data_IF_044662061663
#
_entry.id   IF_044662061663
#
_cell.length_a   1.000
_cell.length_b   1.000
_cell.length_c   1.000
_cell.angle_alpha   90.00
_cell.angle_beta   90.00
_cell.angle_gamma   90.00
#
_symmetry.space_group_name_H-M   'P 1'
#
loop_
_entity.id
_entity.type
_entity.pdbx_description
1 polymer ?
#
# COMPACT_ATOMS: atom_id res chain seq x y z
N UNK A 1 50.05 21.82 29.99
CA UNK A 1 49.62 20.91 29.42
C UNK A 1 48.04 21.34 29.78
N UNK A 2 47.44 22.18 31.37
CA UNK A 2 46.05 22.55 31.70
C UNK A 2 45.68 23.83 30.21
N UNK A 3 45.77 23.75 29.20
CA UNK A 3 45.29 24.56 28.19
C UNK A 3 44.78 24.00 27.20
N UNK A 4 44.69 22.79 27.17
CA UNK A 4 44.60 21.97 26.11
C UNK A 4 43.57 20.87 26.74
N UNK A 5 43.12 20.80 27.82
CA UNK A 5 41.56 19.91 27.76
C UNK A 5 40.54 20.94 28.60
N UNK A 6 40.81 22.22 28.50
CA UNK A 6 39.46 23.21 28.24
C UNK A 6 38.74 23.00 27.06
N UNK A 7 39.58 23.16 25.59
CA UNK A 7 39.21 23.33 24.55
C UNK A 7 38.43 22.10 24.28
N UNK A 8 38.85 20.50 24.87
CA UNK A 8 37.87 19.72 24.30
C UNK A 8 36.59 19.47 24.92
N UNK A 9 36.71 19.66 26.23
CA UNK A 9 35.21 19.59 26.82
C UNK A 9 34.27 20.99 26.47
N UNK A 10 34.73 21.93 26.06
CA UNK A 10 33.48 23.36 25.19
C UNK A 10 33.66 22.54 23.48
N UNK A 11 34.24 21.82 22.71
CA UNK A 11 34.06 21.45 21.68
C UNK A 11 32.60 20.17 21.80
N UNK A 12 32.59 19.28 22.90
CA UNK A 12 31.65 18.21 23.17
C UNK A 12 31.05 18.14 23.54
N UNK A 13 30.59 19.88 24.21
CA UNK A 13 29.41 20.51 24.69
C UNK A 13 28.79 20.63 23.30
N UNK A 14 29.22 21.68 22.42
CA UNK A 14 28.61 22.24 21.46
C UNK A 14 27.86 21.46 20.28
N UNK A 15 28.39 20.08 20.18
CA UNK A 15 28.26 19.17 19.75
C UNK A 15 27.24 18.66 20.05
N UNK A 16 27.09 18.30 21.37
CA UNK A 16 25.80 18.21 22.37
C UNK A 16 24.27 18.72 21.76
N UNK A 17 24.82 19.77 22.37
CA UNK A 17 23.68 20.50 21.89
C UNK A 17 22.88 20.93 20.59
N UNK A 18 23.95 20.70 19.85
CA UNK A 18 23.78 20.64 17.87
C UNK A 18 22.79 19.65 17.41
N UNK A 19 22.76 18.37 18.39
CA UNK A 19 22.38 17.26 18.27
C UNK A 19 21.05 16.56 18.72
N UNK A 20 21.27 17.82 19.60
CA UNK A 20 19.48 17.81 20.45
C UNK A 20 18.38 18.84 19.99
N UNK A 21 19.03 19.83 19.45
CA UNK A 21 18.35 20.85 18.38
C UNK A 21 17.80 20.29 17.08
N UNK A 22 18.49 19.83 15.94
CA UNK A 22 17.97 18.80 15.27
C UNK A 22 16.86 18.15 15.01
N UNK A 23 16.63 16.93 16.31
CA UNK A 23 15.67 16.25 16.48
C UNK A 23 14.07 16.95 16.96
N UNK A 24 14.48 18.16 17.86
CA UNK A 24 13.64 19.25 18.11
C UNK A 24 12.75 19.69 16.43
N UNK A 25 13.50 20.50 15.70
CA UNK A 25 13.36 20.94 14.71
C UNK A 25 12.59 19.68 13.62
N UNK A 26 13.05 18.72 13.72
CA UNK A 26 12.71 17.91 12.60
C UNK A 26 11.23 16.87 13.38
N UNK A 27 11.02 17.28 14.60
CA UNK A 27 9.44 16.82 15.31
C UNK A 27 8.15 18.19 15.18
N UNK A 28 8.89 19.55 15.31
CA UNK A 28 8.07 20.28 14.38
C UNK A 28 7.69 21.12 13.38
N UNK A 29 8.91 21.03 12.55
CA UNK A 29 8.68 20.51 11.35
C UNK A 29 7.62 19.42 10.11
N UNK A 30 7.70 18.09 11.28
CA UNK A 30 6.61 17.07 11.27
C UNK A 30 5.01 17.60 11.47
N UNK A 31 4.88 18.20 12.75
CA UNK A 31 3.54 18.59 13.53
C UNK A 31 3.41 19.94 12.36
N UNK A 32 4.24 20.64 11.90
CA UNK A 32 3.65 22.11 11.05
C UNK A 32 3.64 21.55 9.45
N UNK A 33 4.46 20.97 8.85
CA UNK A 33 3.92 20.37 7.97
C UNK A 33 2.70 19.32 7.82
N UNK A 34 2.10 18.55 9.06
CA UNK A 34 0.92 17.70 9.52
C UNK A 34 -0.41 18.78 9.58
N UNK A 35 0.02 19.75 10.43
CA UNK A 35 -1.23 21.06 10.42
C UNK A 35 -1.53 21.67 9.67
N UNK A 36 -0.03 22.36 8.65
CA UNK A 36 -0.63 22.90 7.09
C UNK A 36 -1.22 22.14 6.11
N UNK A 37 -0.85 20.77 6.35
CA UNK A 37 -1.37 19.82 5.51
C UNK A 37 -2.82 19.84 5.56
N UNK A 38 -3.43 19.30 6.97
CA UNK A 38 -4.81 19.04 7.38
C UNK A 38 -5.43 20.45 7.26
N UNK A 39 -5.06 21.98 7.70
CA UNK A 39 -5.59 23.01 7.08
C UNK A 39 -6.10 23.29 5.58
N UNK A 40 -5.04 23.12 4.95
CA UNK A 40 -5.20 22.88 2.97
C UNK A 40 -5.94 21.49 2.84
N UNK A 41 -6.11 20.16 3.54
CA UNK A 41 -6.55 19.51 2.80
C UNK A 41 -8.16 19.99 3.26
N UNK A 42 -8.81 20.31 4.54
CA UNK A 42 -9.78 20.40 4.83
C UNK A 42 -10.39 21.56 3.86
N UNK A 43 -9.81 22.89 3.77
CA UNK A 43 -10.08 23.77 2.85
C UNK A 43 -10.39 23.74 1.50
N UNK A 44 -9.48 22.20 0.90
CA UNK A 44 -9.44 22.08 -0.55
C UNK A 44 -10.88 20.73 -0.09
N UNK A 45 -11.24 20.35 0.57
CA UNK A 45 -12.37 19.45 0.98
C UNK A 45 -13.65 20.23 0.82
N UNK A 46 -13.67 21.37 2.09
CA UNK A 46 -14.54 21.96 1.50
C UNK A 46 -14.52 23.48 0.46
N UNK A 47 -13.92 23.29 -0.50
CA UNK A 47 -13.95 24.09 -2.04
C UNK A 47 -14.61 22.74 -3.38
N UNK A 48 -14.29 21.42 -2.94
CA UNK A 48 -14.23 20.66 -3.76
C UNK A 48 -16.25 19.89 -3.70
N UNK A 49 -15.92 19.90 -2.27
CA UNK A 49 -17.90 19.54 -2.13
C UNK A 49 -18.53 20.18 -1.52
N UNK A 50 -18.00 22.11 -1.28
CA UNK A 50 -19.23 23.03 -1.59
C UNK A 50 -20.12 22.92 -2.72
N UNK A 51 -21.13 22.15 -2.55
CA UNK A 51 -22.57 22.49 -3.34
C UNK A 51 -23.12 23.94 -2.85
N UNK A 52 -23.38 24.52 -3.77
CA UNK A 52 -24.10 26.06 -4.01
C UNK A 52 -25.23 25.71 -3.56
N UNK A 53 -25.81 25.81 -2.28
CA UNK A 53 -27.21 25.89 -1.44
C UNK A 53 -27.43 24.45 -0.66
N UNK A 54 -26.46 24.05 -0.26
CA UNK A 54 -26.82 22.63 0.61
C UNK A 54 -25.80 23.04 2.40
N UNK A 55 -26.69 23.67 2.80
CA UNK A 55 -26.23 24.18 4.69
C UNK A 55 -25.71 22.79 5.24
N UNK A 56 -24.82 22.27 5.45
CA UNK A 56 -24.34 21.33 6.25
C UNK A 56 -24.71 21.59 7.76
N UNK A 57 -25.65 21.83 8.04
CA UNK A 57 -26.21 21.72 9.26
C UNK A 57 -25.63 20.52 10.41
N UNK A 58 -24.72 20.97 10.60
CA UNK A 58 -24.23 19.49 11.82
C UNK A 58 -25.10 18.92 12.60
N UNK A 59 -25.30 17.82 12.33
CA UNK A 59 -27.16 17.31 12.69
C UNK A 59 -26.64 16.66 13.83
N UNK A 60 -26.33 17.74 14.60
CA UNK A 60 -26.38 16.85 15.84
C UNK A 60 -28.41 16.17 16.03
N UNK A 61 -28.22 14.62 15.83
CA UNK A 61 -29.09 13.77 15.75
C UNK A 61 -29.73 13.95 17.50
N UNK A 62 -30.04 15.33 18.03
CA UNK A 62 -31.15 14.81 18.74
C UNK A 62 -32.44 13.67 18.32
N UNK A 63 -32.14 12.60 18.85
CA UNK A 63 -33.13 11.64 18.74
C UNK A 63 -33.25 12.31 20.35
N UNK A 64 -34.93 12.51 19.93
CA UNK A 64 -36.13 13.18 21.33
C UNK A 64 -36.63 11.79 21.41
N UNK A 65 -36.28 10.89 22.25
CA UNK A 65 -36.88 9.34 22.20
C UNK A 65 -37.02 9.96 23.87
N UNK A 66 -38.07 9.75 24.40
CA UNK A 66 -38.47 9.89 25.83
C UNK A 66 -38.51 8.48 26.97
N UNK A 67 -37.31 8.14 26.59
CA UNK A 67 -36.68 6.86 26.52
C UNK A 67 -35.52 6.83 27.03
N UNK A 68 -34.80 7.54 28.40
CA UNK A 68 -33.47 7.32 28.89
C UNK A 68 -32.20 6.24 27.99
N UNK A 69 -32.16 5.95 26.78
CA UNK A 69 -30.81 6.10 26.63
C UNK A 69 -29.45 7.34 26.21
N UNK A 70 -28.24 6.39 27.02
CA UNK A 70 -27.25 6.58 26.45
C UNK A 70 -26.47 7.05 25.28
N UNK A 71 -26.19 8.43 25.36
CA UNK A 71 -25.48 9.02 23.96
C UNK A 71 -23.92 8.65 24.12
N UNK A 72 -23.21 7.73 22.84
CA UNK A 72 -22.55 7.01 22.83
C UNK A 72 -21.37 8.06 22.93
N UNK A 73 -20.05 7.65 23.86
CA UNK A 73 -19.16 8.77 23.79
C UNK A 73 -18.04 8.24 22.62
N UNK A 74 -18.13 9.35 22.20
CA UNK A 74 -17.36 9.39 20.44
C UNK A 74 -15.76 9.66 20.58
N UNK A 75 -15.92 9.84 21.51
CA UNK A 75 -14.70 10.48 22.84
C UNK A 75 -13.62 9.17 22.65
N UNK A 76 -14.07 8.10 22.85
CA UNK A 76 -13.68 6.65 22.70
C UNK A 76 -13.23 6.37 21.61
N UNK A 77 -14.13 6.24 20.26
CA UNK A 77 -13.70 5.88 18.61
C UNK A 77 -12.30 6.06 18.01
N UNK A 78 -12.21 8.32 18.80
CA UNK A 78 -11.08 8.57 17.99
C UNK A 78 -10.01 8.02 18.29
N UNK A 79 -9.78 8.16 19.95
CA UNK A 79 -8.69 7.26 20.67
C UNK A 79 -8.08 6.00 20.38
N UNK A 80 -9.49 5.38 20.35
CA UNK A 80 -9.00 3.47 19.75
C UNK A 80 -8.64 3.58 17.96
N UNK A 81 -9.34 4.70 17.24
CA UNK A 81 -8.16 4.58 16.05
C UNK A 81 -7.22 4.65 15.77
N UNK A 82 -6.66 6.12 16.59
CA UNK A 82 -5.16 6.43 17.05
C UNK A 82 -4.39 5.40 17.26
N UNK A 83 -4.97 5.35 18.71
CA UNK A 83 -4.14 3.78 19.25
C UNK A 83 -3.83 2.63 18.39
N UNK A 84 -4.86 1.64 17.84
CA UNK A 84 -4.96 1.11 16.59
C UNK A 84 -3.94 1.10 15.81
N UNK A 85 -4.27 2.27 15.02
CA UNK A 85 -3.40 2.99 13.59
C UNK A 85 -1.94 2.93 14.08
N UNK A 86 -1.21 3.23 15.49
CA UNK A 86 -0.16 3.65 16.18
C UNK A 86 0.06 1.86 16.05
N UNK A 87 -0.41 0.76 16.53
CA UNK A 87 -0.32 -0.82 16.85
C UNK A 87 0.25 -1.04 15.44
N UNK A 88 -0.31 -0.66 13.75
CA UNK A 88 -0.51 -1.42 13.14
C UNK A 88 0.88 -0.53 12.08
N UNK A 89 1.05 0.69 12.87
CA UNK A 89 2.28 1.50 12.08
C UNK A 89 3.38 0.71 12.39
N UNK A 90 3.59 0.53 13.36
CA UNK A 90 4.99 -0.26 14.43
C UNK A 90 4.94 -1.42 13.85
N UNK A 91 4.28 -2.31 13.78
CA UNK A 91 4.31 -3.37 13.03
C UNK A 91 4.55 -3.54 11.22
N UNK A 92 3.94 -2.79 10.78
CA UNK A 92 3.66 -2.58 9.39
C UNK A 92 6.38 -2.13 9.18
N UNK A 93 6.30 -1.68 10.00
CA UNK A 93 8.05 -1.31 10.57
C UNK A 93 8.57 -2.26 10.88
N UNK A 94 7.98 -2.98 11.68
CA UNK A 94 8.69 -4.52 12.01
C UNK A 94 8.64 -5.09 10.72
N UNK A 95 7.57 -5.47 10.22
CA UNK A 95 7.71 -6.10 8.97
C UNK A 95 9.01 -5.70 7.72
N UNK A 96 8.84 -4.55 7.79
CA UNK A 96 9.77 -3.92 6.68
C UNK A 96 11.43 -4.29 7.38
N UNK A 97 11.70 -4.18 8.21
CA UNK A 97 12.60 -4.61 9.15
C UNK A 97 12.77 -6.36 8.84
N UNK A 98 11.88 -7.35 9.04
CA UNK A 98 12.11 -8.26 8.68
C UNK A 98 12.27 -8.87 7.41
N UNK A 99 11.59 -8.10 6.01
CA UNK A 99 12.30 -8.15 4.77
C UNK A 99 13.38 -7.82 4.41
N UNK A 100 13.59 -6.75 4.82
CA UNK A 100 15.07 -5.98 4.65
C UNK A 100 15.95 -7.20 5.11
N UNK A 101 15.92 -7.69 6.38
CA UNK A 101 16.96 -9.01 6.89
C UNK A 101 16.68 -9.90 6.10
N UNK A 102 15.73 -10.27 5.36
CA UNK A 102 15.40 -11.10 4.46
C UNK A 102 16.32 -10.76 3.08
N UNK A 103 16.98 -9.88 3.18
CA UNK A 103 18.07 -9.10 2.05
C UNK A 103 18.80 -9.97 1.30
N UNK A 104 18.96 -10.86 1.89
CA UNK A 104 19.68 -12.41 1.26
C UNK A 104 19.41 -12.88 0.22
N UNK A 105 18.07 -12.87 0.61
CA UNK A 105 17.13 -13.39 -0.89
C UNK A 105 16.33 -13.14 -1.46
N UNK A 106 16.23 -12.00 -0.86
CA UNK A 106 15.59 -10.90 -1.73
C UNK A 106 15.81 -10.13 -3.01
N UNK A 107 15.99 -10.03 -3.94
CA UNK A 107 15.90 -9.27 -5.09
C UNK A 107 16.40 -7.87 -4.95
N UNK A 108 17.26 -7.33 -5.42
CA UNK A 108 17.51 -5.92 -5.42
C UNK A 108 16.46 -5.06 -5.33
N UNK A 109 16.39 -4.63 -7.00
CA UNK A 109 15.03 -4.47 -7.60
C UNK A 109 13.57 -4.65 -6.92
N UNK A 110 13.56 -5.86 -6.64
CA UNK A 110 12.19 -5.95 -5.56
C UNK A 110 11.86 -5.24 -4.24
N UNK A 111 13.61 -5.06 -3.77
CA UNK A 111 13.37 -4.20 -2.29
C UNK A 111 13.48 -2.57 -2.68
N UNK A 112 13.92 -2.33 -3.44
CA UNK A 112 14.09 -0.95 -4.06
C UNK A 112 12.57 -0.79 -4.17
N UNK A 113 12.01 -1.11 -5.04
CA UNK A 113 10.43 -1.27 -5.47
C UNK A 113 9.29 -1.22 -4.37
N UNK A 114 9.67 -1.92 -3.28
CA UNK A 114 9.00 -1.45 -2.15
C UNK A 114 9.47 -0.80 -1.45
N UNK A 115 10.49 0.32 -1.36
CA UNK A 115 10.97 1.23 -1.22
C UNK A 115 10.51 2.91 -1.95
N UNK A 116 9.75 2.46 -3.35
CA UNK A 116 8.99 3.52 -3.75
C UNK A 116 8.00 4.19 -2.85
N UNK A 117 7.73 5.79 -2.97
CA UNK A 117 6.82 6.36 -2.45
C UNK A 117 5.18 5.99 -2.47
N UNK A 118 5.31 5.11 -3.96
CA UNK A 118 3.95 4.46 -4.37
C UNK A 118 3.72 3.25 -3.32
N UNK A 119 4.33 3.00 -3.25
CA UNK A 119 4.40 1.52 -2.43
C UNK A 119 4.42 1.92 -0.96
N UNK A 120 5.04 2.94 -0.47
CA UNK A 120 5.21 3.58 0.71
C UNK A 120 3.39 4.31 0.94
N UNK A 121 2.93 4.66 0.49
CA UNK A 121 1.65 5.36 0.10
C UNK A 121 0.70 4.42 0.43
N UNK A 122 0.62 3.35 -0.79
CA UNK A 122 -0.03 1.80 -0.86
C UNK A 122 -0.17 1.17 0.88
N UNK A 123 0.93 1.18 1.35
CA UNK A 123 0.78 0.62 2.61
C UNK A 123 0.22 1.33 3.79
N UNK A 124 0.62 2.73 3.55
CA UNK A 124 -0.23 3.60 4.67
C UNK A 124 -1.35 3.41 4.25
N UNK A 125 -2.15 3.84 3.27
CA UNK A 125 -3.45 3.37 2.87
C UNK A 125 -4.39 2.62 3.71
N UNK A 126 -3.27 1.16 2.98
CA UNK A 126 -3.84 -0.31 3.56
C UNK A 126 -3.82 -0.24 5.43
N UNK A 127 -3.17 0.31 6.20
CA UNK A 127 -3.01 0.91 7.01
C UNK A 127 -4.26 1.17 7.90
N UNK A 128 -4.73 2.46 7.51
CA UNK A 128 -5.62 3.21 7.85
C UNK A 128 -7.04 2.69 7.90
N UNK A 129 -7.30 1.74 6.47
CA UNK A 129 -8.65 1.29 6.22
C UNK A 129 -8.85 -0.17 6.97
N UNK A 130 -7.63 -0.34 7.49
CA UNK A 130 -7.78 -1.84 7.99
C UNK A 130 -7.86 -1.47 9.79
N UNK A 131 -6.92 -0.39 9.92
CA UNK A 131 -7.27 0.28 11.52
C UNK A 131 -8.71 0.92 11.43
N UNK A 132 -9.32 1.71 10.54
CA UNK A 132 -10.66 1.90 10.66
C UNK A 132 -11.63 0.48 10.75
N UNK A 133 -11.66 -0.39 9.91
CA UNK A 133 -12.46 -1.87 10.01
C UNK A 133 -12.07 -2.20 11.64
N UNK A 134 -10.86 -2.58 12.00
CA UNK A 134 -10.71 -2.76 13.26
C UNK A 134 -11.07 -2.46 14.64
N UNK A 135 -11.03 -0.79 14.31
CA UNK A 135 -11.85 -0.26 15.23
C UNK A 135 -13.41 0.12 15.42
N UNK A 136 -14.09 -0.44 14.11
CA UNK A 136 -15.33 -0.34 14.07
C UNK A 136 -15.97 -1.88 14.36
N UNK A 137 -14.75 -2.52 14.46
CA UNK A 137 -15.30 -4.25 14.77
C UNK A 137 -15.12 -4.02 16.42
N UNK A 138 -13.96 -3.74 16.73
CA UNK A 138 -14.39 -3.56 18.06
C UNK A 138 -15.61 -2.78 18.99
N UNK A 139 -15.89 -2.05 18.30
CA UNK A 139 -17.68 -0.96 19.08
C UNK A 139 -18.77 -1.74 17.85
N UNK A 140 -18.28 -2.88 17.45
CA UNK A 140 -19.28 -3.72 16.94
C UNK A 140 -20.98 -4.16 17.89
N UNK A 141 -20.45 -4.54 19.03
CA UNK A 141 -21.47 -4.69 20.51
C UNK A 141 -22.53 -4.01 20.76
N UNK A 142 -22.36 -2.68 20.06
CA UNK A 142 -23.34 -2.02 20.71
C UNK A 142 -24.40 -1.29 19.26
N UNK A 143 -23.72 -1.95 17.90
CA UNK A 143 -23.95 -1.48 16.63
C UNK A 143 -25.48 -2.62 16.04
N UNK A 144 -26.52 -2.11 15.43
CA UNK A 144 -27.52 -3.34 15.38
C UNK A 144 -26.67 -3.80 14.02
N UNK A 145 -26.78 -5.42 13.94
CA UNK A 145 -26.00 -6.17 13.37
C UNK A 145 -25.90 -6.04 12.14
N UNK A 146 -27.16 -5.28 11.32
CA UNK A 146 -27.69 -5.17 10.04
C UNK A 146 -26.69 -4.38 9.55
N UNK A 147 -26.44 -3.18 10.36
CA UNK A 147 -25.42 -2.51 10.08
C UNK A 147 -23.96 -2.10 9.94
N UNK A 148 -23.29 -3.52 11.16
CA UNK A 148 -22.42 -4.05 11.18
C UNK A 148 -22.04 -4.85 9.79
N UNK A 149 -23.39 -5.64 9.24
CA UNK A 149 -23.27 -6.24 8.22
C UNK A 149 -23.09 -5.50 6.75
N UNK A 150 -23.86 -4.28 7.14
CA UNK A 150 -23.30 -2.84 5.50
C UNK A 150 -22.14 -2.70 5.56
N UNK A 151 -21.26 -2.55 6.87
CA UNK A 151 -19.50 -1.71 7.00
C UNK A 151 -19.12 -2.89 6.77
N UNK A 152 -19.06 -4.33 7.16
CA UNK A 152 -18.56 -5.72 6.64
C UNK A 152 -18.56 -5.86 5.02
N UNK A 153 -19.92 -5.35 4.54
CA UNK A 153 -19.28 -5.71 3.33
C UNK A 153 -18.95 -4.50 2.37
N UNK A 154 -18.80 -3.34 2.66
CA UNK A 154 -18.87 -2.38 2.04
C UNK A 154 -17.06 -2.29 2.43
N UNK A 155 -16.15 -2.73 3.64
CA UNK A 155 -15.09 -3.06 3.99
C UNK A 155 -14.63 -3.96 2.57
N UNK A 156 -15.39 -5.23 2.37
CA UNK A 156 -14.52 -6.39 1.54
C UNK A 156 -14.65 -6.01 0.00
N UNK A 157 -15.65 -5.00 -0.02
CA UNK A 157 -15.63 -4.72 -1.84
C UNK A 157 -14.40 -3.89 -1.97
N UNK A 158 -14.10 -3.20 -0.78
CA UNK A 158 -12.72 -2.41 -0.97
C UNK A 158 -11.69 -3.23 -0.62
N UNK A 159 -11.39 -4.14 -0.32
CA UNK A 159 -10.40 -4.77 0.04
C UNK A 159 -10.08 -5.76 -1.36
N UNK A 160 -10.99 -6.11 -1.42
CA UNK A 160 -11.05 -7.20 -3.21
C UNK A 160 -10.30 -6.30 -4.51
N UNK A 161 -11.57 -5.13 -4.52
CA UNK A 161 -10.31 -4.09 -5.66
C UNK A 161 -9.19 -3.56 -5.50
N UNK A 162 -8.80 -3.68 -3.85
CA UNK A 162 -7.05 -2.86 -3.75
C UNK A 162 -6.34 -3.92 -4.39
N UNK A 163 -7.08 -5.04 -3.62
CA UNK A 163 -6.20 -6.75 -3.87
C UNK A 163 -5.77 -7.13 -5.49
N UNK A 164 -7.12 -6.92 -5.92
CA UNK A 164 -6.66 -6.82 -7.35
C UNK A 164 -5.87 -5.65 -8.37
N UNK A 165 -6.09 -4.76 -8.16
CA UNK A 165 -4.47 -3.78 -8.57
C UNK A 165 -3.25 -4.35 -8.17
N UNK A 166 -3.35 -4.78 -6.96
CA UNK A 166 -1.88 -5.47 -6.36
C UNK A 166 -1.71 -6.70 -7.32
N UNK A 167 -2.27 -7.44 -7.65
CA UNK A 167 -2.25 -8.96 -8.32
C UNK A 167 -2.09 -8.61 -9.84
N UNK A 168 -2.75 -7.09 -10.74
CA UNK A 168 -2.42 -7.10 -11.81
C UNK A 168 -0.95 -6.52 -11.74
N UNK A 169 -0.48 -5.44 -10.82
CA UNK A 169 0.67 -4.86 -10.49
C UNK A 169 1.54 -5.87 -11.01
N UNK A 170 1.25 -7.41 -10.08
CA UNK A 170 2.04 -8.51 -9.81
C UNK A 170 2.06 -9.15 -11.32
N UNK A 171 0.86 -8.91 -12.28
CA UNK A 171 0.90 -9.78 -13.59
C UNK A 171 1.38 -9.21 -14.26
N UNK A 172 1.46 -7.54 -14.20
CA UNK A 172 2.36 -6.69 -15.32
C UNK A 172 3.59 -6.81 -14.74
N UNK A 173 4.52 -6.95 -13.93
CA UNK A 173 5.53 -7.49 -13.39
C UNK A 173 6.52 -8.91 -14.15
N UNK A 174 5.18 -9.73 -13.76
CA UNK A 174 5.55 -10.96 -14.61
C UNK A 174 5.89 -11.40 -16.23
N UNK A 175 4.69 -10.61 -16.67
CA UNK A 175 4.50 -10.22 -18.29
C UNK A 175 5.61 -9.07 -18.92
N UNK A 176 6.28 -9.97 -19.91
CA UNK A 176 7.92 -9.58 -20.54
C UNK A 176 7.10 -8.83 -21.85
N UNK A 177 5.97 -9.15 -22.30
CA UNK A 177 5.29 -8.35 -23.65
C UNK A 177 5.00 -7.36 -22.71
N UNK A 178 4.24 -7.47 -21.58
CA UNK A 178 3.31 -6.05 -21.27
C UNK A 178 4.66 -5.07 -20.81
N UNK A 179 5.94 -5.65 -19.71
CA UNK A 179 6.92 -4.63 -19.60
C UNK A 179 7.81 -4.36 -20.49
N UNK A 180 7.62 -4.61 -21.71
CA UNK A 180 8.55 -4.18 -23.01
C UNK A 180 7.27 -3.10 -23.51
N UNK A 181 5.88 -3.26 -23.29
CA UNK A 181 4.99 -2.28 -23.61
C UNK A 181 4.66 -1.15 -22.85
N UNK A 182 5.03 -1.34 -21.40
CA UNK A 182 4.92 0.04 -20.62
C UNK A 182 6.36 0.65 -21.35
N UNK A 183 7.33 0.20 -21.21
CA UNK A 183 8.65 0.84 -21.58
C UNK A 183 8.21 1.42 -22.44
N UNK A 184 7.59 1.31 -24.15
CA UNK A 184 7.60 1.89 -25.25
C UNK A 184 6.15 3.29 -25.16
N UNK A 185 4.81 2.85 -24.12
CA UNK A 185 4.24 3.27 -23.67
C UNK A 185 3.89 3.97 -22.51
N UNK A 186 4.87 4.41 -21.91
CA UNK A 186 4.65 4.68 -20.46
C UNK A 186 3.78 5.40 -20.01
N UNK A 187 3.35 6.55 -20.75
CA UNK A 187 2.06 7.51 -20.54
C UNK A 187 1.18 6.34 -20.53
N UNK A 188 0.55 5.58 -21.33
CA UNK A 188 -0.52 5.05 -21.25
C UNK A 188 -0.98 3.83 -20.13
N UNK A 189 0.35 3.44 -19.65
CA UNK A 189 0.52 2.40 -18.94
C UNK A 189 0.08 3.77 -17.64
N UNK A 190 0.70 4.72 -16.85
CA UNK A 190 0.33 5.83 -16.38
C UNK A 190 -0.78 5.80 -15.93
N UNK A 191 -1.28 6.55 -16.75
CA UNK A 191 -3.07 7.16 -17.60
C UNK A 191 -3.69 6.03 -17.18
N UNK A 192 -3.55 4.16 -17.26
CA UNK A 192 -4.29 3.50 -17.16
C UNK A 192 -4.16 3.18 -16.01
N UNK A 193 -3.09 2.98 -15.43
CA UNK A 193 -3.12 3.03 -13.62
C UNK A 193 -3.69 4.18 -12.60
N UNK A 194 -3.89 5.70 -13.12
CA UNK A 194 -4.21 6.31 -12.69
C UNK A 194 -5.66 6.31 -12.74
N UNK A 195 -6.58 5.98 -13.91
CA UNK A 195 -7.60 5.64 -13.91
C UNK A 195 -8.10 4.34 -13.10
N UNK A 196 -7.62 3.60 -13.04
CA UNK A 196 -8.04 2.79 -11.78
C UNK A 196 -8.02 2.66 -10.35
N UNK A 197 -6.84 3.69 -10.22
CA UNK A 197 -6.76 4.40 -9.22
C UNK A 197 -7.72 5.58 -8.70
N UNK A 198 -8.92 6.31 -9.17
CA UNK A 198 -9.72 6.53 -9.11
C UNK A 198 -10.81 6.23 -9.14
N UNK A 199 -10.79 4.85 -9.90
CA UNK A 199 -12.37 4.21 -9.70
C UNK A 199 -11.89 3.67 -8.47
N UNK A 200 -10.59 2.98 -7.58
CA UNK A 200 -10.45 3.17 -6.56
C UNK A 200 -11.10 4.26 -5.01
N UNK A 201 -10.66 5.37 -5.64
CA UNK A 201 -10.74 6.60 -5.24
C UNK A 201 -12.87 6.48 -4.91
N UNK A 202 -13.17 6.28 -5.73
CA UNK A 202 -14.56 6.23 -6.02
C UNK A 202 -15.05 5.61 -5.23
N UNK A 203 -14.77 4.16 -5.30
CA UNK A 203 -15.06 3.24 -4.47
C UNK A 203 -15.08 3.18 -2.60
N UNK A 204 -14.17 3.90 -2.54
CA UNK A 204 -13.75 4.16 -1.09
C UNK A 204 -14.44 5.06 -0.79
N UNK A 205 -14.45 6.17 -1.31
CA UNK A 205 -15.34 7.37 -0.82
C UNK A 205 -16.78 7.29 -0.54
N UNK A 206 -17.36 6.32 -1.83
CA UNK A 206 -19.19 6.12 -1.90
C UNK A 206 -19.54 5.41 -1.32
N UNK A 207 -18.41 3.75 -1.11
CA UNK A 207 -18.81 2.69 -0.62
C UNK A 207 -18.40 2.27 0.41
N UNK A 208 -17.19 2.72 1.00
CA UNK A 208 -16.55 2.35 2.40
C UNK A 208 -16.77 3.59 3.45
N UNK A 209 -16.02 4.83 3.09
CA UNK A 209 -16.11 5.72 3.80
C UNK A 209 -17.44 6.16 4.03
N UNK A 210 -18.52 6.28 2.85
CA UNK A 210 -20.24 6.85 3.33
C UNK A 210 -20.68 6.16 4.41
N UNK A 211 -20.65 4.69 4.35
CA UNK A 211 -21.06 3.51 5.16
C UNK A 211 -21.07 3.71 6.23
N UNK A 212 -19.55 3.96 6.87
CA UNK A 212 -19.36 4.28 8.00
C UNK A 212 -19.26 5.27 8.42
N UNK A 213 -19.56 6.38 7.82
CA UNK A 213 -19.81 7.76 8.28
C UNK A 213 -21.50 7.45 8.38
N UNK A 214 -22.20 7.27 7.51
CA UNK A 214 -23.82 6.82 8.24
C UNK A 214 -23.93 5.99 9.33
N UNK A 215 -23.27 4.93 9.50
CA UNK A 215 -23.14 4.12 10.74
C UNK A 215 -22.68 4.34 11.80
N UNK A 216 -21.76 5.30 11.83
CA UNK A 216 -21.09 6.02 13.39
C UNK A 216 -21.52 7.04 13.88
N UNK A 217 -22.21 8.14 12.72
CA UNK A 217 -22.65 9.58 12.52
C UNK A 217 -21.73 10.11 12.95
N UNK A 218 -20.37 10.00 12.33
CA UNK A 218 -19.33 11.10 12.33
C UNK A 218 -18.75 10.60 10.99
N UNK A 219 -18.34 11.96 10.19
CA UNK A 219 -17.55 12.24 9.22
C UNK A 219 -16.13 12.08 9.11
N UNK A 220 -15.63 12.05 10.44
CA UNK A 220 -13.93 12.83 10.96
C UNK A 220 -13.16 11.29 10.35
N UNK A 221 -14.26 10.51 10.41
CA UNK A 221 -13.62 8.83 10.17
C UNK A 221 -13.05 8.99 9.14
N UNK A 222 -13.36 9.47 7.93
CA UNK A 222 -13.50 8.89 6.59
C UNK A 222 -12.42 9.58 5.69
N UNK A 223 -11.76 10.76 6.22
CA UNK A 223 -11.17 11.75 5.56
C UNK A 223 -9.82 10.88 5.08
N UNK A 224 -8.93 10.62 5.95
CA UNK A 224 -7.40 9.67 6.40
C UNK A 224 -7.26 8.98 4.67
N UNK A 225 -7.94 7.87 4.71
CA UNK A 225 -7.50 7.33 3.25
C UNK A 225 -8.07 7.56 2.16
N UNK A 226 -8.15 8.70 2.36
CA UNK A 226 -8.99 9.24 0.56
C UNK A 226 -7.56 9.85 0.30
N UNK A 227 -7.07 10.87 1.21
CA UNK A 227 -6.01 11.30 0.81
C UNK A 227 -4.51 10.59 -0.17
N UNK A 228 -4.61 9.29 1.03
CA UNK A 228 -3.42 8.75 0.24
C UNK A 228 -3.89 7.97 -0.99
N UNK A 229 -4.63 7.52 -1.34
CA UNK A 229 -5.36 7.48 -2.69
C UNK A 229 -5.22 8.60 -3.77
N UNK A 230 -5.07 9.48 -3.34
CA UNK A 230 -5.00 11.01 -4.65
C UNK A 230 -3.35 10.93 -4.31
N UNK A 231 -2.78 10.73 -3.36
CA UNK A 231 -1.18 10.78 -3.22
C UNK A 231 -0.81 10.07 -4.27
N UNK A 232 -1.22 8.11 -4.30
CA UNK A 232 -0.77 7.34 -5.38
C UNK A 232 -1.32 7.24 -6.80
N UNK A 233 -2.35 7.99 -7.08
CA UNK A 233 -2.64 8.79 -8.54
C UNK A 233 -1.50 9.53 -8.65
N UNK A 234 -1.40 10.45 -8.05
CA UNK A 234 -0.27 11.36 -8.31
C UNK A 234 1.18 10.53 -8.34
N UNK A 235 1.51 9.74 -7.58
CA UNK A 235 2.84 9.22 -7.91
C UNK A 235 2.87 7.99 -9.11
N UNK A 236 1.56 7.52 -9.92
CA UNK A 236 1.49 6.26 -10.77
C UNK A 236 2.62 6.45 -11.88
N UNK A 237 2.84 8.07 -12.45
CA UNK A 237 3.36 8.21 -13.30
C UNK A 237 5.41 7.95 -12.96
N UNK A 238 5.59 8.46 -11.60
CA UNK A 238 7.28 8.01 -10.70
C UNK A 238 7.07 6.51 -10.64
N UNK A 239 5.98 5.81 -10.36
CA UNK A 239 5.86 4.23 -10.23
C UNK A 239 6.36 3.70 -11.69
N UNK A 240 5.62 4.05 -12.72
CA UNK A 240 5.62 3.99 -13.75
C UNK A 240 7.08 3.50 -14.60
N UNK A 241 7.71 5.07 -14.12
CA UNK A 241 9.10 5.50 -14.82
C UNK A 241 9.93 4.20 -14.11
N UNK A 242 10.03 4.34 -12.45
CA UNK A 242 10.56 2.99 -11.87
C UNK A 242 10.41 1.84 -12.34
N UNK A 243 9.12 0.89 -13.03
CA UNK A 243 8.86 -0.06 -13.67
C UNK A 243 10.02 -0.15 -14.48
N UNK A 244 10.17 1.04 -15.27
CA UNK A 244 10.61 1.10 -16.69
C UNK A 244 12.78 0.69 -16.22
N UNK A 245 13.01 1.45 -15.25
CA UNK A 245 14.06 1.33 -14.99
C UNK A 245 14.72 0.06 -14.57
N UNK A 246 13.63 -0.92 -13.85
CA UNK A 246 13.45 -1.88 -13.28
C UNK A 246 13.59 -3.12 -14.01
N UNK A 247 13.29 -2.89 -15.17
CA UNK A 247 12.67 -4.05 -15.83
C UNK A 247 14.17 -5.02 -16.55
N UNK A 248 15.37 -4.30 -15.90
CA UNK A 248 16.44 -5.46 -16.33
C UNK A 248 17.06 -6.09 -15.68
N UNK A 249 16.63 -6.10 -14.15
CA UNK A 249 16.87 -6.79 -12.94
C UNK A 249 15.79 -7.69 -13.12
N UNK A 250 14.61 -7.14 -12.94
CA UNK A 250 13.04 -7.65 -12.88
C UNK A 250 13.15 -9.52 -13.53
N UNK A 251 13.91 -9.75 -14.82
CA UNK A 251 14.17 -10.87 -15.28
C UNK A 251 14.20 -11.81 -14.33
N UNK A 252 15.14 -11.64 -13.00
CA UNK A 252 15.47 -12.94 -11.95
C UNK A 252 14.42 -13.13 -10.79
N UNK A 253 13.57 -12.23 -10.71
CA UNK A 253 12.11 -11.70 -9.91
C UNK A 253 11.17 -13.05 -10.06
N UNK A 254 11.20 -14.24 -9.07
CA UNK A 254 10.29 -15.62 -9.55
C UNK A 254 8.69 -14.82 -8.64
N UNK A 255 7.38 -15.64 -9.16
CA UNK A 255 6.47 -15.64 -8.61
C UNK A 255 6.40 -15.36 -7.24
N UNK A 256 7.37 -16.71 -6.71
CA UNK A 256 6.87 -16.45 -5.33
C UNK A 256 7.63 -15.80 -4.59
N UNK A 257 8.54 -15.60 -5.09
CA UNK A 257 9.02 -13.85 -4.37
C UNK A 257 7.86 -12.88 -4.35
N UNK A 258 7.32 -12.08 -4.99
CA UNK A 258 6.09 -10.90 -5.48
C UNK A 258 5.35 -11.78 -4.43
N UNK A 259 4.24 -13.05 -4.70
CA UNK A 259 3.52 -13.42 -3.62
C UNK A 259 4.22 -13.42 -2.07
N UNK A 260 5.39 -13.63 -1.89
CA UNK A 260 5.66 -13.67 -0.30
C UNK A 260 5.76 -11.94 -0.06
N UNK A 261 6.77 -11.13 -0.79
CA UNK A 261 6.86 -9.82 -0.60
C UNK A 261 6.37 -8.76 -0.97
N UNK A 262 5.31 -9.12 -1.84
CA UNK A 262 4.43 -8.30 -2.31
C UNK A 262 3.00 -8.47 -2.48
N UNK A 263 2.64 -8.92 -2.17
CA UNK A 263 1.27 -9.62 -2.90
C UNK A 263 0.94 -9.80 -0.86
N UNK A 264 1.18 -10.38 -0.15
CA UNK A 264 1.42 -10.94 1.23
C UNK A 264 1.13 -10.09 2.12
N UNK A 265 2.24 -7.98 2.45
CA UNK A 265 2.52 -7.88 3.28
C UNK A 265 1.58 -6.40 2.70
N UNK A 266 1.16 -6.44 1.59
CA UNK A 266 0.14 -5.69 1.26
C UNK A 266 -1.22 -5.71 0.70
N UNK A 267 -1.18 -6.66 0.68
CA UNK A 267 -2.85 -7.04 0.34
C UNK A 267 -3.63 -6.86 1.78
N UNK A 268 -4.77 -6.14 0.90
CA UNK A 268 -6.15 -6.06 2.25
C UNK A 268 -6.13 -7.67 3.06
N UNK A 269 -6.05 -7.03 3.92
CA UNK A 269 -6.74 -8.63 4.97
C UNK A 269 -8.23 -8.71 4.69
N UNK A 270 -8.23 -9.90 4.44
CA UNK A 270 -10.25 -10.16 4.80
C UNK A 270 -10.60 -9.58 6.27
N UNK A 271 -12.05 -9.39 5.88
CA UNK A 271 -12.93 -9.03 7.16
C UNK A 271 -12.15 -9.81 8.51
N UNK A 272 -12.28 -11.23 8.71
CA UNK A 272 -12.34 -11.94 9.41
C UNK A 272 -10.63 -12.21 10.32
N UNK A 273 -9.44 -11.91 8.96
CA UNK A 273 -8.42 -11.69 9.80
C UNK A 273 -7.94 -10.04 10.24
N UNK A 274 -8.64 -9.37 10.15
CA UNK A 274 -8.60 -8.08 11.08
C UNK A 274 -8.76 -7.89 12.59
N UNK A 275 -9.37 -9.10 12.96
CA UNK A 275 -9.45 -9.25 14.66
C UNK A 275 -8.23 -10.00 14.83
N UNK A 276 -7.49 -10.21 14.72
CA UNK A 276 -6.26 -11.22 14.79
C UNK A 276 -5.30 -10.08 15.18
N UNK A 277 -5.56 -9.28 15.89
CA UNK A 277 -4.42 -8.26 16.37
C UNK A 277 -3.87 -8.60 17.05
N UNK A 278 -4.18 -9.41 18.30
CA UNK A 278 -3.02 -10.33 19.63
C UNK A 278 -3.33 -11.74 18.67
N UNK A 279 -1.65 -12.29 17.97
CA UNK A 279 -1.01 -13.53 17.81
C UNK A 279 -0.68 -13.76 17.20
N UNK A 280 -1.07 -14.10 15.71
CA UNK A 280 -1.77 -15.34 15.04
C UNK A 280 -0.86 -15.40 13.59
N UNK A 281 -0.73 -14.03 13.22
CA UNK A 281 0.07 -14.23 11.87
C UNK A 281 1.48 -14.99 11.43
N UNK A 282 2.49 -14.20 12.42
CA UNK A 282 4.06 -13.78 12.30
C UNK A 282 4.67 -15.15 13.20
N UNK A 283 4.05 -16.43 13.45
CA UNK A 283 4.83 -17.89 13.55
C UNK A 283 5.04 -18.20 12.27
N UNK A 284 4.20 -17.83 11.49
CA UNK A 284 4.30 -18.51 9.92
C UNK A 284 5.15 -18.24 9.34
N UNK A 285 6.26 -17.21 9.60
CA UNK A 285 6.84 -16.18 8.26
C UNK A 285 8.68 -16.93 9.12
N UNK A 286 8.61 -17.36 10.53
CA UNK A 286 9.23 -17.48 10.93
C UNK A 286 9.95 -19.45 10.32
N UNK A 287 8.78 -20.22 10.37
CA UNK A 287 8.78 -21.55 10.23
C UNK A 287 9.07 -21.70 9.13
N UNK A 288 9.34 -21.09 8.10
CA UNK A 288 10.39 -21.74 6.63
C UNK A 288 11.91 -20.85 6.57
N UNK A 289 12.40 -20.72 7.36
CA UNK A 289 13.69 -20.17 7.77
C UNK A 289 14.21 -21.86 7.80
N UNK A 290 13.95 -23.48 7.86
CA UNK A 290 14.04 -24.51 7.97
C UNK A 290 14.47 -24.87 6.43
N UNK A 291 14.39 -23.97 5.24
CA UNK A 291 15.17 -24.37 4.27
C UNK A 291 16.51 -24.01 4.33
N UNK A 292 17.33 -25.58 3.88
CA UNK A 292 18.99 -25.30 4.27
C UNK A 292 18.97 -24.49 3.59
N UNK A 293 20.35 -23.93 3.94
CA UNK A 293 20.98 -22.88 3.00
C UNK A 293 21.22 -24.13 1.10
N UNK A 294 20.88 -23.41 0.47
CA UNK A 294 21.17 -23.84 -0.98
C UNK A 294 22.96 -23.14 -1.03
N UNK A 295 23.96 -24.08 -1.19
CA UNK A 295 25.15 -24.11 -1.17
C UNK A 295 25.62 -24.06 -2.47
N UNK A 296 25.89 -23.14 -3.24
CA UNK A 296 26.26 -23.17 -4.69
C UNK A 296 27.74 -23.14 -5.08
N UNK A 297 28.46 -24.46 -4.55
CA UNK A 297 29.58 -24.91 -4.81
C UNK A 297 29.15 -26.53 -5.22
N UNK A 298 29.90 -26.91 -6.50
CA UNK A 298 29.92 -28.20 -7.17
C UNK A 298 29.62 -29.06 -7.01
N UNK A 299 28.82 -29.44 -8.47
CA UNK A 299 28.72 -30.39 -9.20
C UNK A 299 29.07 -30.76 -10.46
N UNK A 300 30.25 -30.78 -10.43
CA UNK A 300 31.26 -31.51 -11.51
C UNK A 300 30.78 -32.84 -12.00
N UNK A 301 29.91 -33.07 -12.63
CA UNK A 301 29.21 -34.23 -13.18
C UNK A 301 28.77 -34.07 -14.37
N UNK A 302 29.64 -34.98 -15.40
CA UNK A 302 28.85 -34.75 -16.78
C UNK A 302 27.60 -36.18 -17.27
N UNK A 303 26.59 -35.47 -17.46
CA UNK A 303 26.13 -36.46 -18.19
C UNK A 303 25.27 -35.99 -19.03
N UNK A 304 25.40 -35.83 -20.28
CA UNK A 304 25.27 -35.89 -21.75
C UNK A 304 23.38 -35.38 -21.38
N UNK A 305 22.44 -35.15 -21.91
CA UNK A 305 21.21 -35.05 -22.36
C UNK A 305 21.14 -34.11 -23.24
N UNK A 306 20.76 -33.90 -24.87
CA UNK A 306 20.13 -33.37 -25.61
C UNK A 306 19.47 -32.20 -25.59
N UNK A 307 19.92 -31.69 -26.65
CA UNK A 307 19.56 -30.53 -27.11
C UNK A 307 18.01 -30.51 -28.04
N UNK A 308 16.99 -29.91 -27.66
CA UNK A 308 15.71 -30.20 -28.41
C UNK A 308 15.54 -29.00 -29.36
N UNK A 309 16.59 -28.82 -30.02
CA UNK A 309 16.07 -27.61 -30.85
C UNK A 309 17.33 -27.87 -31.64
N UNK A 310 16.95 -28.62 -32.86
CA UNK A 310 17.96 -28.99 -34.02
C UNK A 310 16.54 -28.68 -35.03
N UNK A 311 17.33 -27.23 -35.98
CA UNK A 311 16.83 -26.78 -36.59
C UNK A 311 16.16 -27.86 -37.85
N UNK A 312 14.67 -27.95 -38.03
CA UNK A 312 14.31 -28.25 -39.23
C UNK A 312 13.58 -27.30 -40.08
N UNK A 313 14.59 -27.32 -41.54
CA UNK A 313 14.54 -26.31 -42.66
C UNK A 313 12.87 -26.44 -43.07
N UNK A 314 12.37 -25.34 -42.63
CA UNK A 314 11.02 -25.13 -43.24
C UNK A 314 10.81 -24.81 -44.93
N UNK A 315 10.32 -26.10 -45.36
CA UNK A 315 10.17 -25.90 -46.92
C UNK A 315 9.48 -24.64 -47.41
N UNK A 316 9.54 -23.87 -48.29
CA UNK A 316 8.74 -22.98 -48.51
C UNK A 316 7.88 -23.44 -49.61
N UNK A 317 6.97 -23.01 -49.54
CA UNK A 317 5.39 -24.25 -50.43
C UNK A 317 6.26 -23.49 -51.61
N UNK A 318 5.81 -23.94 -52.78
CA UNK A 318 5.83 -23.79 -54.05
C UNK A 318 5.40 -23.02 -55.05
N UNK A 319 5.65 -21.74 -55.50
CA UNK A 319 5.24 -20.65 -56.29
C UNK A 319 4.20 -21.15 -57.69
N UNK A 320 2.66 -21.15 -57.20
CA UNK A 320 1.80 -21.37 -58.63
C UNK A 320 2.12 -20.51 -59.12
N UNK A 321 2.44 -20.64 -60.41
CA UNK A 321 2.26 -20.04 -61.66
C UNK A 321 0.98 -19.92 -62.01
N UNK A 322 0.75 -18.64 -62.11
CA UNK A 322 -0.74 -18.01 -62.65
C UNK A 322 -0.77 -17.91 -63.79
N UNK A 323 -1.29 -18.72 -64.49
CA UNK A 323 -1.57 -18.35 -66.24
C UNK A 323 -2.28 -16.80 -66.45
N UNK A 324 -1.92 -16.28 -67.09
CA UNK A 324 -2.34 -15.25 -67.76
C UNK A 324 -3.39 -16.25 -68.96
N UNK A 325 -4.94 -15.46 -68.58
CA UNK A 325 -5.55 -15.79 -69.56
C UNK A 325 -5.74 -14.46 -70.52
N UNK A 326 -5.30 -14.79 -71.78
CA UNK A 326 -6.09 -13.65 -72.53
C UNK A 326 -7.82 -13.90 -73.31
N UNK A 327 -8.26 -12.56 -72.59
CA UNK A 327 -8.89 -12.03 -73.90
C UNK A 327 -8.94 -11.02 -73.82
#
# INVERSE_FOLDING_TARGET
MKKMFLSFSIILTIILIASSQGQAQQAQSGNIERQIFDENTQQWISEQFAEPGIEYKKRTIYLKDQTGVSGYDYSNFSASLEHIRGIMVDRANQQNAIVARQYIKLDKTLHDFLQTEFMLKYRELKIEAEALASTFKAEANHIPPQDVAKVKRAYIKIADEFNRELVEIKRDFLDRKKMKMIRFNKDVYANSLQYRLRQLQDIYANDFQKVVAEVTGSDEYAAIPFVAILSLIKLAQDFTEYLINANYEARRVKEEHLNQYLIEPYRFRDWVEIEMIEGDIYNNFNNDSNMEPYNPEISQDSTMEMNPFEDEPVSLPAKTKVKKNQW
#
